data_IF_230894273509
#
_entry.id   IF_230894273509
#
_cell.length_a   1.000
_cell.length_b   1.000
_cell.length_c   1.000
_cell.angle_alpha   90.00
_cell.angle_beta   90.00
_cell.angle_gamma   90.00
#
_symmetry.space_group_name_H-M   'P 1'
#
loop_
_entity.id
_entity.type
_entity.pdbx_description
1 polymer ?
#
# COMPACT_ATOMS: atom_id res chain seq x y z
N UNK A 1 8.34 -5.92 -7.19
CA UNK A 1 7.54 -6.30 -5.59
C UNK A 1 6.31 -5.70 -5.73
N UNK A 2 5.23 -5.97 -5.18
CA UNK A 2 4.11 -5.67 -4.44
C UNK A 2 4.32 -4.50 -3.30
N UNK A 3 4.07 -3.05 -3.52
CA UNK A 3 4.03 -2.37 -2.53
C UNK A 3 3.16 -1.67 -2.33
N UNK A 4 2.08 -1.76 -0.88
CA UNK A 4 1.13 -0.81 -0.66
C UNK A 4 1.43 -0.01 0.02
N UNK A 5 1.10 1.32 0.32
CA UNK A 5 1.11 2.28 0.62
C UNK A 5 -0.01 2.90 1.36
N UNK A 6 -0.01 3.05 2.64
CA UNK A 6 -1.02 3.58 3.49
C UNK A 6 -1.27 5.10 3.88
N UNK A 7 -2.43 5.54 3.44
CA UNK A 7 -2.03 6.98 3.15
C UNK A 7 -3.41 7.95 3.38
N UNK A 8 -4.08 8.38 4.43
CA UNK A 8 -5.09 9.08 4.09
C UNK A 8 -5.23 10.06 3.17
N UNK A 9 -4.24 10.51 2.54
CA UNK A 9 -4.39 11.58 1.29
C UNK A 9 -3.62 11.36 0.46
N UNK A 10 -3.82 10.84 -1.19
CA UNK A 10 -2.96 10.32 -1.86
C UNK A 10 -2.44 11.27 -2.52
N UNK A 11 -2.83 12.50 -2.49
CA UNK A 11 -2.60 13.85 -3.10
C UNK A 11 -1.20 14.55 -2.21
N UNK A 12 -0.89 14.35 -1.56
CA UNK A 12 0.26 14.64 -0.69
C UNK A 12 1.78 14.19 -1.36
N UNK A 13 2.53 15.10 -1.15
CA UNK A 13 3.67 15.29 -2.17
C UNK A 13 4.25 13.93 -2.17
N UNK A 14 4.66 14.13 -0.66
CA UNK A 14 5.56 12.81 -0.32
C UNK A 14 4.93 11.25 -0.56
N UNK A 15 3.46 11.62 -0.83
CA UNK A 15 3.06 9.91 -1.62
C UNK A 15 3.46 10.09 -2.79
N UNK A 16 3.12 11.04 -3.84
CA UNK A 16 3.26 10.96 -4.77
C UNK A 16 4.68 10.54 -5.22
N UNK A 17 5.49 11.13 -4.50
CA UNK A 17 7.27 10.89 -4.78
C UNK A 17 7.24 9.41 -4.23
N UNK A 18 7.12 8.85 -3.46
CA UNK A 18 7.30 7.17 -3.20
C UNK A 18 6.24 6.86 -4.31
N UNK A 19 5.68 6.92 -4.58
CA UNK A 19 5.24 6.02 -5.36
C UNK A 19 5.93 6.17 -7.01
N UNK A 20 6.21 7.15 -7.33
CA UNK A 20 6.86 7.69 -8.27
C UNK A 20 8.34 6.47 -8.29
N UNK A 21 9.07 6.84 -7.39
CA UNK A 21 10.18 6.15 -6.92
C UNK A 21 10.12 4.52 -7.34
N UNK A 22 9.04 4.12 -6.70
CA UNK A 22 8.32 2.64 -6.35
C UNK A 22 8.58 2.28 -8.00
N UNK A 23 7.47 3.17 -8.66
CA UNK A 23 7.56 2.48 -9.96
C UNK A 23 8.51 2.75 -11.07
N UNK A 24 9.58 3.09 -11.03
CA UNK A 24 11.11 3.88 -11.28
C UNK A 24 11.81 2.66 -11.47
N UNK A 25 11.46 1.64 -10.19
CA UNK A 25 12.05 0.60 -10.16
C UNK A 25 11.21 -1.08 -10.59
N UNK A 26 10.40 -0.52 -11.28
CA UNK A 26 9.30 -1.68 -11.34
C UNK A 26 8.58 -2.12 -10.53
N UNK A 27 8.12 -1.58 -9.60
CA UNK A 27 7.68 -1.84 -8.45
C UNK A 27 6.17 -2.07 -8.50
N UNK A 28 5.19 -2.68 -8.15
CA UNK A 28 3.60 -2.37 -8.23
C UNK A 28 3.12 -1.87 -6.97
N UNK A 29 2.62 -0.65 -7.69
CA UNK A 29 2.51 0.34 -6.23
C UNK A 29 1.57 0.99 -6.00
N UNK A 30 0.43 0.39 -4.53
CA UNK A 30 -0.85 0.73 -4.69
C UNK A 30 -0.98 1.68 -3.15
N UNK A 31 -1.90 2.64 -3.45
CA UNK A 31 -2.07 3.53 -2.58
C UNK A 31 -3.51 3.01 -1.78
N UNK A 32 -3.23 3.35 -0.43
CA UNK A 32 -4.65 2.33 0.10
C UNK A 32 -4.97 3.30 1.44
N UNK A 33 -6.11 4.20 1.53
CA UNK A 33 -6.76 4.63 2.79
C UNK A 33 -6.76 3.77 3.80
N UNK A 34 -6.11 4.21 4.97
CA UNK A 34 -5.56 2.78 6.14
C UNK A 34 -7.10 3.32 6.99
N UNK A 35 -7.43 4.15 6.82
CA UNK A 35 -9.25 4.01 7.58
C UNK A 35 -9.93 3.02 6.98
N UNK A 36 -9.71 2.43 5.95
CA UNK A 36 -10.89 1.94 4.94
C UNK A 36 -10.07 0.38 4.84
N UNK A 37 -8.83 -0.05 5.39
CA UNK A 37 -9.07 -1.16 5.15
C UNK A 37 -8.88 -1.69 6.61
N UNK A 38 -8.61 -3.36 6.21
CA UNK A 38 -8.30 -3.99 7.43
C UNK A 38 -6.85 -5.10 7.19
N UNK A 39 -6.04 -4.64 7.54
CA UNK A 39 -5.02 -5.56 7.10
C UNK A 39 -4.65 -7.19 7.87
N UNK A 40 -4.20 -8.05 7.30
CA UNK A 40 -4.45 -9.28 7.81
C UNK A 40 -2.99 -9.97 7.92
N UNK A 41 -2.68 -10.17 8.89
CA UNK A 41 -1.10 -10.72 8.93
C UNK A 41 -1.33 -12.04 8.97
N UNK A 42 -0.73 -12.84 7.48
CA UNK A 42 -0.45 -14.40 7.73
C UNK A 42 0.54 -14.58 7.65
N UNK A 43 0.97 -16.02 7.78
CA UNK A 43 2.12 -16.84 8.03
C UNK A 43 3.16 -16.85 6.97
N UNK A 44 2.83 -16.11 6.02
CA UNK A 44 4.00 -16.12 4.64
C UNK A 44 3.99 -14.30 4.56
N UNK A 45 2.79 -13.74 4.14
CA UNK A 45 3.45 -12.58 3.03
C UNK A 45 1.47 -11.14 4.15
N UNK A 46 1.42 -10.19 4.61
CA UNK A 46 0.68 -9.36 4.70
C UNK A 46 -0.73 -9.53 3.59
N UNK A 47 -1.46 -9.75 3.99
CA UNK A 47 -2.57 -9.30 3.02
C UNK A 47 -3.49 -8.34 3.88
N UNK A 48 -4.37 -7.42 2.36
CA UNK A 48 -5.17 -6.32 2.75
C UNK A 48 -6.79 -6.31 2.21
N UNK A 49 -7.78 -6.42 2.69
CA UNK A 49 -8.62 -6.19 2.43
C UNK A 49 -9.46 -5.03 2.55
N UNK A 50 -9.83 -4.32 1.76
CA UNK A 50 -9.73 -2.76 0.93
C UNK A 50 -11.20 -3.33 0.48
N UNK A 51 -12.33 -2.41 0.91
CA UNK A 51 -13.69 -2.64 0.26
C UNK A 51 -14.36 -4.27 0.13
N UNK A 52 -14.64 -4.92 -0.47
CA UNK A 52 -14.88 -6.32 -0.94
C UNK A 52 -13.63 -7.27 -1.39
N UNK A 53 -12.42 -6.17 -1.44
CA UNK A 53 -11.62 -7.17 -2.43
C UNK A 53 -10.10 -7.56 -1.20
N UNK A 54 -9.57 -8.69 -1.33
CA UNK A 54 -8.46 -8.75 -0.79
C UNK A 54 -7.25 -9.02 -1.35
N UNK A 55 -6.65 -8.23 -0.96
CA UNK A 55 -5.15 -7.66 -1.64
C UNK A 55 -3.95 -8.67 -1.33
N UNK A 56 -3.64 -9.89 -2.20
CA UNK A 56 -2.78 -10.52 -1.27
C UNK A 56 -1.68 -10.33 -2.21
N UNK A 57 0.09 -11.56 -1.83
CA UNK A 57 1.02 -11.09 -2.38
C UNK A 57 1.92 -9.84 -2.42
N UNK A 58 1.26 -9.05 -1.42
CA UNK A 58 1.53 -7.88 -1.08
C UNK A 58 3.27 -8.23 -0.36
N UNK A 59 4.52 -7.82 -0.84
CA UNK A 59 6.10 -7.64 -0.17
C UNK A 59 5.96 -6.36 1.07
N UNK A 60 5.30 -5.58 0.24
CA UNK A 60 5.55 -4.54 1.69
C UNK A 60 4.61 -3.73 1.84
N UNK A 61 4.29 -2.84 3.26
CA UNK A 61 3.55 -1.91 3.57
C UNK A 61 4.04 -0.94 4.24
N UNK A 62 3.72 0.23 3.31
CA UNK A 62 4.74 1.56 3.82
C UNK A 62 3.70 2.31 4.71
N UNK A 63 3.67 2.37 6.11
CA UNK A 63 2.86 3.54 6.35
C UNK A 63 3.07 5.45 5.98
N UNK A 64 1.82 5.70 5.82
CA UNK A 64 2.48 7.19 5.25
C UNK A 64 1.09 7.86 6.18
N UNK A 65 0.86 7.63 7.45
CA UNK A 65 -0.07 7.71 7.85
C UNK A 65 0.33 9.19 9.00
N UNK A 66 0.17 10.87 8.17
CA UNK A 66 0.67 11.25 8.88
C UNK A 66 -0.20 12.51 8.98
#
# INVERSE_FOLDING_TARGET
MKIVVLSRNPNLYSTKRLVEAGKKRNHEMLIIDHTKCDIIIERKKPAIRYKHELITDVDAVIPRIG
#
